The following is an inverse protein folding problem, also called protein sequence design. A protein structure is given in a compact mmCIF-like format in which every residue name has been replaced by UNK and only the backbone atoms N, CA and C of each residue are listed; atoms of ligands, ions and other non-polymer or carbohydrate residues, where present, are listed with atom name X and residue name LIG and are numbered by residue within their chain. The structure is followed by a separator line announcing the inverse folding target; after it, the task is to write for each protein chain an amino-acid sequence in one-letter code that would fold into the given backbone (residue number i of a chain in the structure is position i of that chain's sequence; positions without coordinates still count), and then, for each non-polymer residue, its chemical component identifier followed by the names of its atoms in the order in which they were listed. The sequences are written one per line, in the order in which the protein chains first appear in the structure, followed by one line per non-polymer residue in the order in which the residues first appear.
data_IF_183521230379
#
_entry.id   IF_183521230379
#
_cell.length_a   1.000
_cell.length_b   1.000
_cell.length_c   1.000
_cell.angle_alpha   90.00
_cell.angle_beta   90.00
_cell.angle_gamma   90.00
#
_symmetry.space_group_name_H-M   'P 1'
#
loop_
_entity.id
_entity.type
_entity.pdbx_description
1 polymer ?
#
# COMPACT_ATOMS: atom_id res chain seq x y z
N UNK A 1 -15.86 -22.59 8.17
CA UNK A 1 -14.69 -21.96 8.78
C UNK A 1 -13.74 -21.00 7.48
N UNK A 2 -13.66 -20.30 7.32
CA UNK A 2 -12.70 -19.78 6.03
C UNK A 2 -11.25 -19.80 7.06
N UNK A 3 -10.72 -20.39 6.87
CA UNK A 3 -9.25 -20.20 7.38
C UNK A 3 -9.03 -18.88 6.95
N UNK A 4 -8.13 -18.30 8.32
CA UNK A 4 -7.72 -16.88 7.86
C UNK A 4 -6.17 -16.88 7.44
N UNK A 5 -6.63 -16.05 5.92
CA UNK A 5 -5.42 -16.22 5.13
C UNK A 5 -4.10 -15.96 5.90
N UNK A 6 -3.35 -16.63 5.56
CA UNK A 6 -1.46 -16.46 6.05
C UNK A 6 -0.84 -14.87 5.86
N UNK A 7 -0.60 -14.31 6.47
CA UNK A 7 0.60 -13.38 6.47
C UNK A 7 0.59 -13.27 5.19
N UNK A 8 1.89 -14.45 4.82
CA UNK A 8 2.23 -14.49 3.66
C UNK A 8 1.44 -14.42 2.54
N UNK A 9 -0.22 -14.90 2.58
CA UNK A 9 -0.74 -14.78 1.35
C UNK A 9 -1.49 -13.43 1.18
N UNK A 10 -1.67 -13.01 2.40
CA UNK A 10 -2.31 -11.63 2.40
C UNK A 10 -1.19 -10.63 1.84
N UNK A 11 -0.14 -10.33 2.13
CA UNK A 11 1.35 -10.28 1.22
C UNK A 11 1.24 -10.15 -0.58
N UNK A 12 0.98 -11.45 -0.57
CA UNK A 12 1.14 -11.69 -1.86
C UNK A 12 -0.02 -11.00 -2.60
N UNK A 13 -1.01 -11.07 -2.35
CA UNK A 13 -2.29 -11.07 -3.40
C UNK A 13 -2.37 -8.88 -2.49
N UNK A 14 -1.94 -8.24 -1.85
CA UNK A 14 -1.49 -7.16 -1.78
C UNK A 14 -0.47 -6.78 -2.98
N UNK A 15 0.47 -6.97 -3.00
CA UNK A 15 1.87 -6.88 -3.70
C UNK A 15 1.10 -7.20 -5.21
N UNK A 16 0.28 -8.04 -5.14
CA UNK A 16 -0.38 -8.39 -6.99
C UNK A 16 -1.39 -7.70 -7.19
N UNK A 17 -1.92 -6.45 -6.07
CA UNK A 17 -2.83 -5.67 -6.75
C UNK A 17 -4.35 -5.97 -6.69
N UNK A 18 -4.54 -6.99 -6.16
CA UNK A 18 -5.88 -7.46 -6.11
C UNK A 18 -6.44 -6.96 -4.95
N UNK A 19 -5.88 -6.26 -3.92
CA UNK A 19 -6.45 -5.18 -3.04
C UNK A 19 -5.61 -3.92 -2.88
N UNK A 20 -5.82 -2.99 -1.85
CA UNK A 20 -5.16 -1.61 -2.07
C UNK A 20 -4.42 -2.18 -0.12
N UNK A 21 -3.26 -1.34 0.26
CA UNK A 21 -2.72 -1.23 1.50
C UNK A 21 -3.74 -1.46 2.85
N UNK A 22 -4.74 -0.40 2.83
CA UNK A 22 -5.64 -0.15 3.76
C UNK A 22 -6.81 -1.72 4.03
N UNK A 23 -6.97 -2.66 3.03
CA UNK A 23 -7.36 -3.78 3.36
C UNK A 23 -6.32 -4.54 3.96
N UNK A 24 -5.43 -4.37 3.27
CA UNK A 24 -3.76 -5.98 3.81
C UNK A 24 -3.55 -4.57 5.35
N UNK A 25 -3.67 -3.92 5.70
CA UNK A 25 -3.55 -3.38 7.02
C UNK A 25 -4.67 -4.37 7.90
N UNK A 26 -5.58 -4.27 7.67
CA UNK A 26 -7.08 -4.82 8.13
C UNK A 26 -7.01 -6.14 7.83
N UNK A 27 -6.60 -7.22 7.07
CA UNK A 27 -6.42 -8.78 6.98
C UNK A 27 -5.39 -9.15 7.84
N UNK A 28 -4.02 -8.29 7.88
CA UNK A 28 -2.87 -8.50 8.33
C UNK A 28 -2.88 -8.05 9.82
N UNK A 29 -3.49 -6.93 10.41
CA UNK A 29 -3.72 -6.69 11.54
C UNK A 29 -2.43 -5.99 12.00
N UNK A 30 -1.60 -5.24 11.09
CA UNK A 30 -0.63 -4.88 11.17
C UNK A 30 -1.09 -3.45 11.36
N UNK A 31 -0.49 -2.48 12.25
CA UNK A 31 -0.92 -1.09 12.34
C UNK A 31 -0.63 0.06 11.57
N UNK A 32 0.85 -0.36 11.11
CA UNK A 32 1.02 1.24 10.10
C UNK A 32 1.28 0.73 8.48
N UNK A 33 1.74 1.35 7.18
CA UNK A 33 1.92 1.27 6.26
C UNK A 33 3.65 0.59 6.01
N UNK A 34 4.20 1.20 6.75
CA UNK A 34 5.90 0.80 7.05
C UNK A 34 6.17 -0.62 7.47
N UNK A 35 5.31 -0.83 8.64
CA UNK A 35 5.63 -2.47 9.24
C UNK A 35 5.15 -3.34 8.05
N UNK A 36 3.79 -2.80 7.32
CA UNK A 36 3.33 -3.77 6.09
C UNK A 36 4.72 -4.02 5.29
N UNK A 37 4.71 -2.83 4.89
CA UNK A 37 6.32 -3.38 3.60
C UNK A 37 7.41 -4.15 4.68
N UNK A 38 8.21 -3.53 6.09
CA UNK A 38 8.59 -4.44 6.48
C UNK A 38 8.52 -5.82 6.65
N UNK A 39 6.96 -6.38 6.75
CA UNK A 39 6.47 -7.13 6.39
C UNK A 39 6.40 -7.95 5.30
N UNK A 40 7.00 -7.70 4.55
CA UNK A 40 6.61 -8.47 2.43
C UNK A 40 8.57 -8.28 2.63
N UNK A 41 9.02 -7.64 3.37
CA UNK A 41 10.46 -7.32 3.05
C UNK A 41 10.92 -9.01 4.11
N UNK A 42 10.51 -9.16 5.33
CA UNK A 42 11.17 -10.54 6.19
C UNK A 42 10.48 -11.23 5.53
N UNK A 43 9.27 -11.30 5.20
CA UNK A 43 8.64 -12.43 4.11
C UNK A 43 9.36 -12.87 3.29
N UNK A 44 9.92 -12.30 2.39
CA UNK A 44 10.15 -12.57 0.83
C UNK A 44 9.57 -12.18 -0.55
N UNK A 45 8.61 -11.56 0.47
CA UNK A 45 7.58 -11.25 -0.66
C UNK A 45 8.31 -9.48 -1.51
N UNK A 46 8.38 -9.76 -2.95
CA UNK A 46 8.61 -8.53 -3.98
C UNK A 46 7.66 -7.11 -3.61
N UNK A 47 8.44 -6.82 -3.81
CA UNK A 47 7.56 -5.26 -3.37
C UNK A 47 7.24 -4.81 -4.93
N UNK A 48 6.02 -4.57 -5.74
CA UNK A 48 5.62 -4.26 -6.29
C UNK A 48 6.22 -2.11 -6.73
N UNK A 49 6.86 -2.23 -7.84
CA UNK A 49 7.05 -0.99 -7.85
C UNK A 49 6.22 -0.12 -8.96
N UNK A 50 5.34 -0.94 -9.32
CA UNK A 50 4.02 0.00 -10.40
C UNK A 50 3.01 0.42 -9.39
N UNK A 51 2.61 1.46 -9.55
CA UNK A 51 0.96 2.06 -8.81
C UNK A 51 0.23 1.27 -9.48
N UNK A 52 -0.81 1.28 -8.88
CA UNK A 52 -2.04 0.94 -9.26
C UNK A 52 -2.97 1.97 -10.54
N UNK A 53 -3.60 1.96 -10.93
CA UNK A 53 -4.83 2.96 -11.41
C UNK A 53 -5.02 4.07 -10.47
N UNK A 54 -5.36 3.33 -9.73
CA UNK A 54 -6.69 3.99 -8.17
C UNK A 54 -5.29 5.17 -7.59
N UNK A 55 -3.97 4.08 -7.02
CA UNK A 55 -3.04 4.67 -6.69
C UNK A 55 -2.16 5.92 -7.08
N UNK A 56 -2.50 5.55 -8.91
CA UNK A 56 -1.76 6.57 -9.32
C UNK A 56 -2.71 8.30 -9.96
N UNK A 57 -3.97 7.83 -9.29
CA UNK A 57 -4.76 8.93 -9.53
C UNK A 57 -4.59 9.83 -8.51
N UNK A 58 -4.48 9.18 -7.16
CA UNK A 58 -3.96 10.27 -5.42
C UNK A 58 -3.10 10.23 -5.64
N UNK A 59 -1.89 9.99 -6.12
CA UNK A 59 -0.61 10.71 -6.79
C UNK A 59 -0.76 11.48 -7.02
N UNK A 60 -0.92 11.67 -8.11
CA UNK A 60 -1.45 13.09 -9.37
C UNK A 60 -2.27 13.97 -8.25
N UNK A 61 -3.26 13.86 -7.49
CA UNK A 61 -3.89 14.72 -6.53
C UNK A 61 -3.03 15.04 -5.89
N UNK A 62 -2.57 14.50 -4.72
CA UNK A 62 -2.13 14.60 -3.95
C UNK A 62 -0.37 15.46 -4.38
N UNK A 63 0.03 15.53 -5.43
CA UNK A 63 1.56 15.93 -6.47
C UNK A 63 0.71 17.30 -7.01
N UNK A 64 -0.70 17.68 -6.96
CA UNK A 64 -0.92 18.60 -7.62
C UNK A 64 -1.44 19.48 -6.28
N UNK A 65 -1.92 19.02 -5.21
CA UNK A 65 -2.04 19.76 -4.05
C UNK A 65 -0.94 20.26 -3.25
N UNK A 66 0.29 19.36 -3.25
CA UNK A 66 1.84 20.01 -2.30
C UNK A 66 2.22 21.06 -3.74
N UNK A 67 2.21 20.82 -5.10
CA UNK A 67 2.98 22.40 -5.79
C UNK A 67 1.76 23.20 -5.69
N UNK A 68 0.96 23.22 -5.38
CA UNK A 68 -0.44 24.84 -5.33
C UNK A 68 0.35 25.14 -4.09
N UNK A 69 0.48 24.78 -2.71
CA UNK A 69 0.75 24.95 -1.38
C UNK A 69 2.68 25.64 -1.41
N UNK A 70 3.50 25.13 -2.52
CA UNK A 70 4.72 25.74 -2.64
C UNK A 70 4.55 26.93 -3.39
N UNK A 71 3.28 26.94 -4.61
CA UNK A 71 3.46 28.36 -4.97
C UNK A 71 2.54 29.43 -4.32
N UNK A 72 1.67 28.93 -2.99
CA UNK A 72 1.16 30.38 -2.61
C UNK A 72 1.85 30.70 -0.75
N UNK A 73 3.15 30.17 -0.61
CA UNK A 73 3.49 30.51 0.26
C UNK A 73 5.00 31.46 -0.31
N UNK A 74 5.63 31.46 -1.79
CA UNK A 74 6.10 32.17 -2.31
C UNK A 74 5.69 33.66 -2.57
#
# INVERSE_FOLDING_TARGET
MKHPASLYTILVAWQAGEFGYREALTLSNIDTLDELYDAAHLSGVPIRTKLLPDEEVMARRVGALLRAQSSAAA
#
